data_IF_914946095547
#
_entry.id   IF_914946095547
#
_cell.length_a   1.000
_cell.length_b   1.000
_cell.length_c   1.000
_cell.angle_alpha   90.00
_cell.angle_beta   90.00
_cell.angle_gamma   90.00
#
_symmetry.space_group_name_H-M   'P 1'
#
loop_
_entity.id
_entity.type
_entity.pdbx_description
1 polymer ?
#
# COMPACT_ATOMS: atom_id res chain seq x y z
N UNK A 1 -6.16 3.35 15.25
CA UNK A 1 -6.62 2.28 15.96
C UNK A 1 -5.89 1.90 17.23
N UNK A 2 -6.92 1.36 18.28
CA UNK A 2 -6.63 0.90 19.61
C UNK A 2 -5.61 0.05 19.83
N UNK A 3 -6.57 -0.88 18.66
CA UNK A 3 -5.80 -2.24 19.21
C UNK A 3 -4.31 -2.73 18.03
N UNK A 4 -3.92 -1.54 17.21
CA UNK A 4 -2.90 -1.90 16.16
C UNK A 4 -3.56 -2.75 14.65
N UNK A 5 -4.52 -3.25 14.54
CA UNK A 5 -5.16 -3.94 13.89
C UNK A 5 -5.09 -2.55 12.38
N UNK A 6 -5.05 -2.78 11.22
CA UNK A 6 -5.15 -1.59 10.22
C UNK A 6 -6.69 -1.82 9.53
N UNK A 7 -6.94 -0.60 9.28
CA UNK A 7 -7.84 -0.31 9.56
C UNK A 7 -9.04 -0.49 8.10
N UNK A 8 -10.12 -0.55 7.82
CA UNK A 8 -10.39 -0.80 6.81
C UNK A 8 -10.61 0.40 5.17
N UNK A 9 -10.44 -0.04 4.19
CA UNK A 9 -10.72 0.97 3.31
C UNK A 9 -11.91 1.01 2.77
N UNK A 10 -11.89 2.26 1.63
CA UNK A 10 -13.70 1.98 1.45
C UNK A 10 -13.82 0.88 0.45
N UNK A 11 -15.00 0.74 0.10
CA UNK A 11 -15.47 -0.65 -1.01
C UNK A 11 -15.13 -0.71 -1.95
N UNK A 12 -15.47 -0.12 -2.60
CA UNK A 12 -14.74 0.52 -4.16
C UNK A 12 -13.10 0.41 -4.20
N UNK A 13 -12.85 0.29 -3.30
CA UNK A 13 -11.03 0.25 -2.93
C UNK A 13 -10.65 -0.98 -2.62
N UNK A 14 -10.93 -1.68 -2.13
CA UNK A 14 -11.34 -3.36 -1.81
C UNK A 14 -10.77 -4.12 -2.73
N UNK A 15 -9.89 -5.58 -3.12
CA UNK A 15 -9.53 -6.55 -3.87
C UNK A 15 -9.35 -7.85 -3.20
N UNK A 16 -10.66 -8.60 -3.35
CA UNK A 16 -10.85 -9.98 -3.00
C UNK A 16 -11.06 -9.62 -1.21
N UNK A 17 -10.17 -10.61 -0.90
CA UNK A 17 -9.38 -10.46 0.44
C UNK A 17 -8.81 -9.32 1.37
N UNK A 18 -8.12 -8.26 0.56
CA UNK A 18 -7.71 -7.65 0.93
C UNK A 18 -8.42 -6.34 0.96
N UNK A 19 -9.05 -5.88 1.80
CA UNK A 19 -9.98 -5.03 2.54
C UNK A 19 -9.49 -3.92 3.69
N UNK A 20 -7.76 -3.51 3.50
CA UNK A 20 -7.50 -3.00 4.71
C UNK A 20 -6.61 -2.15 4.31
N UNK A 21 -6.57 -0.80 4.43
CA UNK A 21 -4.71 -0.25 4.31
C UNK A 21 -3.71 -0.92 4.15
N UNK A 22 -2.81 -0.80 3.58
CA UNK A 22 -1.30 -1.31 3.11
C UNK A 22 -0.17 -0.34 3.36
N UNK A 23 0.87 -0.66 3.80
CA UNK A 23 1.82 0.10 3.81
C UNK A 23 2.88 -0.41 3.11
N UNK A 24 3.24 0.80 1.96
CA UNK A 24 3.90 0.39 0.83
C UNK A 24 5.21 1.47 1.06
N UNK A 25 6.17 0.91 0.40
CA UNK A 25 7.78 0.75 0.13
C UNK A 25 7.72 1.92 -1.50
N UNK A 26 8.13 3.25 -1.32
CA UNK A 26 7.97 4.25 -2.23
C UNK A 26 8.96 3.44 -3.17
N UNK A 27 10.60 3.62 -2.94
CA UNK A 27 11.41 3.11 -3.44
C UNK A 27 11.26 1.78 -2.95
N UNK A 28 11.44 0.79 -4.26
CA UNK A 28 11.22 -0.62 -3.46
C UNK A 28 12.55 -0.86 -2.97
N UNK A 29 12.45 -1.74 -2.18
CA UNK A 29 13.97 -2.21 -1.15
C UNK A 29 14.93 -3.19 -1.71
N UNK A 30 14.73 -4.30 -3.08
CA UNK A 30 15.47 -4.05 -4.09
C UNK A 30 16.24 -3.47 -4.64
N UNK A 31 15.97 -1.89 -4.62
CA UNK A 31 16.70 -0.67 -5.42
C UNK A 31 16.95 -0.09 -4.16
N UNK A 32 17.37 -0.49 -3.17
CA UNK A 32 18.21 0.15 -1.82
C UNK A 32 17.24 0.87 -1.29
N UNK A 33 15.90 0.77 -1.25
CA UNK A 33 14.98 1.57 -0.82
C UNK A 33 14.69 1.63 1.05
N UNK A 34 14.83 2.41 1.52
CA UNK A 34 14.79 1.89 2.97
C UNK A 34 13.80 1.17 3.91
N UNK A 35 13.90 -0.18 4.65
CA UNK A 35 12.69 -0.35 5.22
C UNK A 35 11.92 0.09 6.34
N UNK A 36 12.53 1.24 6.94
CA UNK A 36 11.96 1.65 8.24
C UNK A 36 12.05 3.22 7.84
N UNK A 37 12.72 3.79 7.14
CA UNK A 37 12.56 4.99 6.33
C UNK A 37 11.24 5.75 6.24
N UNK A 38 10.43 7.09 7.34
CA UNK A 38 9.37 7.06 6.91
C UNK A 38 8.98 8.03 6.04
N UNK A 39 9.98 8.67 5.20
CA UNK A 39 9.55 8.92 3.95
C UNK A 39 9.56 8.23 2.95
N UNK A 40 10.17 6.87 2.90
CA UNK A 40 9.97 5.90 2.09
C UNK A 40 8.46 4.50 2.35
N UNK A 41 7.68 5.30 3.39
CA UNK A 41 6.66 4.31 3.70
C UNK A 41 5.14 5.31 3.34
N UNK A 42 4.27 4.63 2.41
CA UNK A 42 2.77 5.51 2.10
C UNK A 42 1.69 4.10 2.42
N UNK A 43 0.61 5.05 2.79
CA UNK A 43 -0.76 4.24 3.26
C UNK A 43 -1.41 4.55 1.80
N UNK A 44 -1.86 3.32 1.65
CA UNK A 44 -2.29 3.11 0.41
C UNK A 44 -3.40 2.39 0.58
N UNK A 45 -4.37 2.35 -0.51
CA UNK A 45 -5.42 1.16 -0.72
C UNK A 45 -5.28 -0.16 -1.48
N UNK A 46 -5.73 -1.15 -1.10
CA UNK A 46 -5.50 -2.43 -1.62
C UNK A 46 -5.33 -2.05 -3.07
N UNK A 47 -6.59 -1.68 -3.87
CA UNK A 47 -6.68 -1.21 -5.37
C UNK A 47 -5.32 -0.85 -5.66
N UNK A 48 -5.14 0.59 -5.06
CA UNK A 48 -4.31 1.20 -5.59
C UNK A 48 -2.72 0.34 -5.35
N UNK A 49 -2.40 -0.41 -4.37
CA UNK A 49 -1.54 -1.24 -4.14
C UNK A 49 -1.28 -2.28 -5.50
N UNK A 50 -2.04 -2.83 -5.95
CA UNK A 50 -2.56 -3.44 -6.97
C UNK A 50 -1.45 -3.14 -8.86
N UNK A 51 -2.13 -1.80 -8.57
CA UNK A 51 -1.97 -0.62 -9.62
C UNK A 51 -0.56 -0.80 -9.73
N UNK A 52 -0.04 0.07 -8.77
CA UNK A 52 1.42 0.20 -8.89
C UNK A 52 2.20 -0.90 -9.28
N UNK A 53 1.96 -1.97 -8.62
CA UNK A 53 2.68 -2.98 -9.09
C UNK A 53 2.27 -3.76 -10.24
N UNK A 54 1.54 -3.62 -10.87
CA UNK A 54 1.23 -4.24 -12.29
C UNK A 54 1.30 -3.92 -13.34
N UNK A 55 2.47 -2.54 -13.37
CA UNK A 55 3.07 -1.95 -14.30
C UNK A 55 1.93 -1.34 -15.48
N UNK A 56 0.64 -0.87 -14.80
CA UNK A 56 -0.32 -0.14 -15.16
C UNK A 56 0.09 1.24 -14.88
N UNK A 57 1.10 1.85 -15.58
CA UNK A 57 0.98 3.63 -15.60
C UNK A 57 -0.58 3.81 -15.70
N UNK A 58 -0.40 4.78 -14.78
CA UNK A 58 -1.67 6.06 -14.97
C UNK A 58 -1.62 6.51 -15.91
N UNK A 59 -2.04 6.55 -16.99
CA UNK A 59 -2.26 6.88 -18.43
C UNK A 59 -3.07 8.57 -18.27
#
# INVERSE_FOLDING_TARGET
MKNGLSPYSPKLEQVGSRQKYEIHHVQFIKDDGSVYGLDNLRVITPKRHIEIHSNKEEK
#
